data_IF_546632949301
#
_entry.id   IF_546632949301
#
_cell.length_a   1.000
_cell.length_b   1.000
_cell.length_c   1.000
_cell.angle_alpha   90.00
_cell.angle_beta   90.00
_cell.angle_gamma   90.00
#
_symmetry.space_group_name_H-M   'P 1'
#
loop_
_entity.id
_entity.type
_entity.pdbx_description
1 polymer ?
#
# COMPACT_ATOMS: atom_id res chain seq x y z
N UNK A 1 30.51 -63.06 26.53
CA UNK A 1 31.29 -63.10 25.06
C UNK A 1 29.88 -62.91 23.75
N UNK A 2 29.69 -61.79 23.94
CA UNK A 2 29.95 -61.40 22.23
C UNK A 2 29.12 -59.86 22.25
N UNK A 3 29.75 -59.44 21.91
CA UNK A 3 29.22 -57.47 21.46
C UNK A 3 28.41 -57.78 20.00
N UNK A 4 27.32 -57.18 19.87
CA UNK A 4 26.51 -55.68 19.04
C UNK A 4 26.06 -54.92 19.16
N UNK A 5 26.70 -53.72 19.26
CA UNK A 5 26.97 -52.77 18.27
C UNK A 5 25.41 -52.19 17.08
N UNK A 6 25.37 -51.03 17.24
CA UNK A 6 24.70 -49.98 16.48
C UNK A 6 22.76 -50.69 16.12
N UNK A 7 22.25 -49.55 15.97
CA UNK A 7 23.00 -47.75 15.70
C UNK A 7 21.85 -46.86 16.01
N UNK A 8 21.82 -45.94 16.60
CA UNK A 8 21.15 -44.78 17.00
C UNK A 8 20.97 -43.78 15.95
N UNK A 9 19.52 -43.93 14.83
CA UNK A 9 19.82 -43.00 14.17
C UNK A 9 19.82 -41.55 14.42
N UNK A 10 20.19 -40.60 14.98
CA UNK A 10 19.97 -38.99 15.20
C UNK A 10 19.55 -38.44 14.02
N UNK A 11 18.18 -38.16 13.91
CA UNK A 11 17.69 -37.41 12.95
C UNK A 11 17.76 -35.93 12.92
N UNK A 12 19.07 -35.65 12.60
CA UNK A 12 19.07 -33.99 12.48
C UNK A 12 18.42 -33.26 11.74
N UNK A 13 17.52 -32.41 12.30
CA UNK A 13 16.70 -31.55 11.96
C UNK A 13 18.14 -30.08 10.66
N UNK A 14 17.52 -30.73 9.68
CA UNK A 14 18.20 -29.88 8.29
C UNK A 14 16.92 -28.32 8.36
N UNK A 15 17.53 -27.49 9.43
CA UNK A 15 17.37 -26.13 9.54
C UNK A 15 17.93 -25.47 7.86
N UNK A 16 17.21 -25.08 7.13
CA UNK A 16 17.20 -24.30 5.94
C UNK A 16 17.21 -23.23 6.33
N UNK A 17 18.34 -22.64 6.76
CA UNK A 17 18.45 -20.91 7.17
C UNK A 17 18.07 -20.54 5.35
N UNK A 18 17.23 -20.01 5.31
CA UNK A 18 16.79 -18.91 3.84
C UNK A 18 17.95 -17.99 3.80
N UNK A 19 18.81 -18.11 3.25
CA UNK A 19 20.00 -17.12 2.89
C UNK A 19 19.18 -15.89 2.12
N UNK A 20 18.66 -15.33 2.92
CA UNK A 20 18.42 -13.79 2.16
C UNK A 20 19.94 -13.25 1.38
N UNK A 21 19.93 -12.46 0.37
CA UNK A 21 20.80 -12.29 -0.12
C UNK A 21 21.35 -11.24 0.18
N UNK A 22 22.60 -11.35 0.87
CA UNK A 22 23.77 -9.98 1.41
C UNK A 22 23.74 -8.67 0.97
N UNK A 23 22.44 -8.23 0.70
CA UNK A 23 21.96 -6.98 0.07
C UNK A 23 22.46 -5.80 1.03
N UNK A 24 23.26 -5.86 2.21
CA UNK A 24 23.53 -4.69 3.36
C UNK A 24 24.29 -4.72 3.46
N UNK A 25 25.82 -4.64 2.78
CA UNK A 25 26.97 -4.21 3.27
C UNK A 25 27.27 -3.39 2.10
N UNK A 26 26.68 -3.50 1.06
CA UNK A 26 27.38 -2.17 -0.21
C UNK A 26 26.78 -1.71 -0.90
N UNK A 27 25.21 -1.74 -0.22
CA UNK A 27 24.42 -0.76 -0.83
C UNK A 27 24.63 0.37 -0.23
N UNK A 28 24.60 1.54 -1.47
CA UNK A 28 24.46 3.28 -1.23
C UNK A 28 23.57 3.37 -0.52
N UNK A 29 22.01 2.41 -0.67
CA UNK A 29 20.89 3.16 0.28
C UNK A 29 20.61 2.66 1.25
N UNK A 30 19.28 2.98 1.91
CA UNK A 30 18.60 2.53 3.33
C UNK A 30 17.20 2.47 2.92
N UNK A 31 16.21 1.12 3.57
CA UNK A 31 15.11 1.17 2.78
C UNK A 31 14.29 2.44 3.69
N UNK A 32 13.21 3.15 2.46
CA UNK A 32 12.71 4.52 3.61
C UNK A 32 10.92 3.87 3.79
N UNK A 33 10.37 4.70 3.19
CA UNK A 33 8.63 4.31 3.80
C UNK A 33 8.29 3.43 2.27
N UNK A 34 7.08 3.01 2.58
CA UNK A 34 6.58 2.06 1.41
C UNK A 34 5.63 3.18 0.70
N UNK A 35 5.58 3.08 -0.36
CA UNK A 35 4.34 4.23 -1.27
C UNK A 35 3.74 3.38 -2.01
N UNK A 36 2.28 3.22 -1.80
CA UNK A 36 0.96 2.69 -2.78
C UNK A 36 0.49 4.01 -3.33
N UNK A 37 0.71 3.72 -4.19
CA UNK A 37 0.42 4.76 -5.89
C UNK A 37 -0.64 4.13 -6.71
N UNK A 38 -1.69 4.97 -6.31
CA UNK A 38 -2.88 4.53 -7.14
C UNK A 38 -2.90 5.69 -8.48
N UNK A 39 -3.34 4.52 -9.83
CA UNK A 39 -3.40 5.80 -10.94
C UNK A 39 -4.54 5.58 -11.44
N UNK A 40 -5.06 6.99 -11.78
CA UNK A 40 -6.11 7.68 -11.92
C UNK A 40 -6.08 8.31 -13.41
N UNK A 41 -6.66 7.70 -14.33
CA UNK A 41 -7.28 8.23 -15.68
C UNK A 41 -8.36 9.29 -15.29
N UNK A 42 -8.47 10.55 -15.74
CA UNK A 42 -9.85 11.33 -15.47
C UNK A 42 -10.70 11.83 -16.79
N UNK A 43 -11.84 11.33 -16.86
CA UNK A 43 -12.43 11.35 -17.83
C UNK A 43 -12.59 13.13 -18.69
N UNK A 44 -12.86 13.06 -20.05
CA UNK A 44 -13.04 14.27 -20.31
C UNK A 44 -14.10 14.97 -19.57
N UNK A 45 -13.66 16.43 -19.41
CA UNK A 45 -15.21 17.32 -18.60
C UNK A 45 -15.43 16.98 -17.09
N UNK A 46 -14.44 15.74 -16.51
CA UNK A 46 -14.76 15.50 -14.90
C UNK A 46 -14.25 16.01 -14.03
N UNK A 47 -12.40 16.62 -14.46
CA UNK A 47 -11.75 17.19 -14.22
C UNK A 47 -11.86 17.78 -12.67
N UNK A 48 -12.94 18.68 -12.68
CA UNK A 48 -13.91 19.41 -11.80
C UNK A 48 -14.47 18.72 -10.31
N UNK A 49 -15.01 18.06 -10.56
CA UNK A 49 -15.77 16.89 -9.79
C UNK A 49 -14.96 15.57 -9.17
N UNK A 50 -13.65 15.27 -9.95
CA UNK A 50 -13.11 14.69 -9.44
C UNK A 50 -12.23 15.37 -8.47
N UNK A 51 -11.59 17.24 -8.63
CA UNK A 51 -10.82 17.61 -7.70
C UNK A 51 -11.61 17.15 -6.27
N UNK A 52 -13.35 17.64 -6.95
CA UNK A 52 -13.83 18.06 -5.47
C UNK A 52 -13.92 17.11 -4.80
N UNK A 53 -13.82 15.82 -5.56
CA UNK A 53 -14.08 14.51 -4.22
C UNK A 53 -12.72 14.46 -3.95
N UNK A 54 -11.49 14.67 -4.40
CA UNK A 54 -9.95 14.54 -3.93
C UNK A 54 -10.11 15.59 -2.36
N UNK A 55 -10.46 16.83 -2.36
CA UNK A 55 -10.37 17.87 -1.50
C UNK A 55 -11.47 17.03 0.07
N UNK A 56 -12.65 17.35 -0.91
CA UNK A 56 -13.48 16.98 -0.11
C UNK A 56 -13.81 15.96 1.25
N UNK A 57 -13.00 14.53 0.35
CA UNK A 57 -13.38 12.88 0.86
C UNK A 57 -12.23 12.48 0.97
N UNK A 58 -11.45 12.58 0.04
CA UNK A 58 -10.10 11.51 -0.21
C UNK A 58 -9.09 12.23 0.80
N UNK A 59 -8.92 13.46 0.83
CA UNK A 59 -7.87 14.22 1.66
C UNK A 59 -8.22 13.78 3.36
N UNK A 60 -9.63 13.78 3.59
CA UNK A 60 -10.13 13.53 4.70
C UNK A 60 -9.78 12.37 5.17
N UNK A 61 -9.79 11.32 4.93
CA UNK A 61 -9.19 9.61 4.99
C UNK A 61 -7.72 9.64 5.12
N UNK A 62 -7.34 10.50 4.35
CA UNK A 62 -5.69 10.91 4.55
C UNK A 62 -5.38 11.25 5.97
N UNK A 63 -5.56 12.61 6.46
CA UNK A 63 -5.57 13.12 7.37
C UNK A 63 -5.88 12.45 8.51
N UNK A 64 -7.10 11.60 8.81
CA UNK A 64 -7.83 10.75 9.69
C UNK A 64 -6.34 9.37 9.88
N UNK A 65 -6.25 8.65 8.35
CA UNK A 65 -5.38 7.76 9.02
C UNK A 65 -3.27 8.33 9.60
N UNK A 66 -3.40 9.34 8.98
CA UNK A 66 -2.45 10.38 9.08
C UNK A 66 -2.24 10.43 11.08
N UNK A 67 -3.38 11.03 11.41
CA UNK A 67 -4.06 11.29 12.75
C UNK A 67 -3.74 10.15 13.75
N UNK A 68 -4.12 8.71 13.27
CA UNK A 68 -3.88 7.80 13.53
C UNK A 68 -2.10 7.01 13.64
N UNK A 69 -1.58 7.89 13.24
CA UNK A 69 -0.18 7.31 12.72
C UNK A 69 0.14 6.00 11.34
N UNK A 70 -1.25 5.27 10.77
CA UNK A 70 -1.26 4.73 10.27
C UNK A 70 -0.66 5.05 9.18
N UNK A 71 -0.44 6.32 8.25
CA UNK A 71 0.38 7.10 7.54
C UNK A 71 1.40 7.88 7.62
N UNK A 72 2.52 7.80 7.28
CA UNK A 72 3.53 8.82 7.25
C UNK A 72 3.00 10.07 6.61
N UNK A 73 2.72 9.79 5.57
CA UNK A 73 2.54 10.96 4.38
C UNK A 73 1.36 10.58 3.24
N UNK A 74 0.73 11.54 2.30
CA UNK A 74 -0.09 11.31 1.29
C UNK A 74 0.64 12.31 0.27
N UNK A 75 0.27 12.65 -0.98
CA UNK A 75 0.34 13.27 -1.97
C UNK A 75 -0.60 12.81 -3.48
N UNK A 76 -0.85 14.58 -3.92
CA UNK A 76 -1.55 14.16 -5.43
C UNK A 76 -0.42 14.62 -6.50
N UNK A 77 -0.37 13.85 -7.58
CA UNK A 77 0.73 14.40 -8.49
C UNK A 77 0.26 14.47 -9.70
N UNK A 78 0.28 15.28 -10.51
CA UNK A 78 -0.33 15.21 -11.62
C UNK A 78 0.81 15.08 -12.83
N UNK A 79 0.37 13.88 -13.89
CA UNK A 79 1.05 13.74 -14.69
C UNK A 79 1.04 14.84 -16.14
N UNK A 80 1.38 15.87 -15.98
CA UNK A 80 2.01 17.10 -17.03
C UNK A 80 2.26 16.97 -18.24
N UNK A 81 2.53 15.60 -18.81
CA UNK A 81 2.99 15.40 -20.05
C UNK A 81 2.66 14.09 -20.54
N UNK A 82 1.34 13.65 -19.91
CA UNK A 82 0.98 12.03 -20.15
C UNK A 82 0.59 11.61 -21.57
N UNK A 83 1.30 10.45 -22.04
CA UNK A 83 1.28 9.66 -22.97
C UNK A 83 0.07 8.71 -23.54
N UNK A 84 -0.86 8.54 -24.16
CA UNK A 84 -1.47 7.67 -24.40
C UNK A 84 -1.75 5.84 -23.74
N UNK A 85 -2.49 5.79 -22.90
CA UNK A 85 -2.64 4.92 -21.83
C UNK A 85 -1.80 5.15 -20.32
N UNK A 86 -1.55 6.33 -20.25
CA UNK A 86 -0.62 6.64 -18.84
C UNK A 86 -2.02 7.61 -18.25
N UNK A 87 -1.75 6.76 -16.62
CA UNK A 87 -2.79 7.99 -15.45
C UNK A 87 -2.27 9.25 -15.87
N UNK A 88 -3.33 10.30 -15.77
CA UNK A 88 -3.45 11.99 -15.35
C UNK A 88 -2.81 12.20 -13.95
N UNK A 89 -3.21 11.02 -12.83
CA UNK A 89 -3.15 11.46 -11.36
C UNK A 89 -2.76 10.02 -11.17
N UNK A 90 -1.50 10.50 -10.25
CA UNK A 90 -0.68 9.37 -8.87
C UNK A 90 -1.40 9.78 -7.47
N UNK A 91 -2.21 9.06 -7.18
CA UNK A 91 -2.62 9.10 -5.61
C UNK A 91 -1.69 8.39 -4.56
N UNK A 92 -0.94 8.70 -3.92
CA UNK A 92 0.39 8.66 -3.06
C UNK A 92 -0.24 8.49 -1.87
N UNK A 93 -0.09 7.34 -1.15
CA UNK A 93 0.15 6.99 0.26
C UNK A 93 1.24 6.49 1.00
N UNK A 94 1.78 7.22 1.93
CA UNK A 94 3.18 6.96 2.66
C UNK A 94 2.97 5.79 3.59
N UNK A 95 3.66 4.90 4.23
CA UNK A 95 3.68 3.89 5.62
C UNK A 95 4.89 3.66 5.79
N UNK A 96 5.26 3.22 6.90
CA UNK A 96 6.68 2.74 7.51
C UNK A 96 6.89 1.61 7.19
N UNK A 97 5.23 0.85 8.11
CA UNK A 97 4.86 -0.58 8.12
C UNK A 97 3.66 -1.20 7.50
N UNK A 98 3.51 -2.23 7.10
CA UNK A 98 1.91 -2.65 6.72
C UNK A 98 1.71 -3.12 7.78
N UNK A 99 0.40 -3.09 7.90
CA UNK A 99 -0.45 -3.58 8.93
C UNK A 99 -0.67 -4.90 8.83
N UNK A 100 -0.90 -5.68 9.92
CA UNK A 100 -1.02 -7.50 10.11
C UNK A 100 -2.20 -7.22 10.22
N UNK A 101 -3.27 -8.65 9.69
CA UNK A 101 -4.58 -8.94 9.60
C UNK A 101 -5.72 -8.28 10.50
N UNK A 102 -5.05 -8.37 11.90
CA UNK A 102 -5.81 -8.20 12.77
C UNK A 102 -5.75 -6.34 13.00
N UNK A 103 -4.43 -6.03 12.75
CA UNK A 103 -4.51 -4.15 12.81
C UNK A 103 -5.63 -4.12 11.64
N UNK A 104 -4.99 -4.53 10.08
CA UNK A 104 -6.22 -4.51 9.17
C UNK A 104 -7.94 -4.12 9.82
N UNK A 105 -8.34 -5.30 10.41
CA UNK A 105 -9.56 -5.24 10.91
C UNK A 105 -10.11 -3.64 11.31
N UNK A 106 -9.01 -3.70 12.45
CA UNK A 106 -8.99 -2.81 13.42
C UNK A 106 -9.24 -1.49 12.84
N UNK A 107 -8.19 -1.31 11.76
CA UNK A 107 -8.33 0.14 10.46
C UNK A 107 -9.47 0.10 10.20
N UNK A 108 -9.92 -0.80 9.85
CA UNK A 108 -11.33 -1.01 9.01
C UNK A 108 -12.52 -0.40 9.67
N UNK A 109 -12.86 -0.82 10.80
CA UNK A 109 -13.53 -0.62 12.08
C UNK A 109 -13.64 0.42 12.21
N UNK A 110 -12.35 1.36 12.05
CA UNK A 110 -12.06 2.36 13.14
C UNK A 110 -12.98 3.44 11.42
N UNK A 111 -12.50 3.06 10.18
CA UNK A 111 -12.50 3.61 8.84
C UNK A 111 -14.00 3.90 9.07
N UNK A 112 -14.78 2.87 9.25
CA UNK A 112 -16.12 3.13 8.88
C UNK A 112 -17.16 3.90 10.08
N UNK A 113 -16.49 3.44 11.30
CA UNK A 113 -17.05 5.05 12.21
C UNK A 113 -16.45 6.34 11.61
N UNK A 114 -15.66 6.35 11.28
CA UNK A 114 -15.20 7.68 10.79
C UNK A 114 -15.97 8.30 9.70
N UNK A 115 -16.39 7.22 8.77
CA UNK A 115 -16.97 7.59 7.66
C UNK A 115 -17.85 8.09 7.80
N UNK A 116 -18.88 7.23 8.40
CA UNK A 116 -20.24 7.27 8.86
C UNK A 116 -21.13 6.63 7.89
N UNK A 117 -20.19 5.82 6.80
CA UNK A 117 -20.84 5.05 6.00
C UNK A 117 -20.82 4.03 5.93
N UNK A 118 -22.05 2.92 5.55
CA UNK A 118 -21.91 1.98 4.97
C UNK A 118 -21.03 0.87 3.73
N UNK A 119 -20.22 0.15 4.03
CA UNK A 119 -19.62 -0.49 2.89
C UNK A 119 -20.56 -0.35 1.62
N UNK A 120 -21.96 -0.42 1.51
CA UNK A 120 -22.92 -0.22 0.06
C UNK A 120 -22.92 0.62 -0.33
N UNK A 121 -22.79 1.82 0.86
CA UNK A 121 -22.46 3.14 0.39
C UNK A 121 -21.58 3.51 -0.29
N UNK A 122 -20.41 2.99 0.44
CA UNK A 122 -18.82 3.96 -0.10
C UNK A 122 -18.88 2.87 -1.36
N UNK A 123 -19.15 1.78 -1.32
CA UNK A 123 -18.92 1.02 -2.97
C UNK A 123 -20.17 1.37 -4.06
N UNK A 124 -21.29 2.40 -3.75
CA UNK A 124 -21.94 2.89 -4.99
C UNK A 124 -21.36 4.41 -4.98
N UNK A 125 -20.82 5.15 -4.13
CA UNK A 125 -20.27 6.13 -4.14
C UNK A 125 -18.91 6.19 -5.21
N UNK A 126 -18.54 4.89 -4.92
CA UNK A 126 -17.18 4.71 -5.64
C UNK A 126 -17.58 4.64 -7.38
N UNK A 127 -18.80 3.19 -7.42
CA UNK A 127 -19.18 3.25 -8.82
C UNK A 127 -19.83 4.75 -9.77
N UNK A 128 -20.14 5.76 -8.65
CA UNK A 128 -21.00 7.03 -9.45
C UNK A 128 -19.07 7.90 -9.75
N UNK A 129 -17.86 7.90 -8.97
CA UNK A 129 -16.85 8.15 -9.73
C UNK A 129 -16.44 8.11 -11.21
N UNK A 130 -17.36 6.63 -11.24
CA UNK A 130 -16.78 5.99 -12.65
C UNK A 130 -16.80 6.95 -13.69
N UNK A 131 -18.22 7.61 -13.58
CA UNK A 131 -18.99 8.47 -14.50
C UNK A 131 -17.70 9.34 -15.23
N UNK A 132 -16.69 9.69 -14.06
CA UNK A 132 -15.74 10.86 -14.57
C UNK A 132 -14.34 10.39 -14.09
N UNK A 133 -13.90 9.24 -13.59
CA UNK A 133 -12.51 8.40 -13.60
C UNK A 133 -12.74 7.13 -13.96
N UNK A 134 -11.48 6.20 -14.35
CA UNK A 134 -11.23 5.25 -14.53
C UNK A 134 -10.06 5.12 -13.79
N UNK A 135 -10.11 3.91 -12.81
CA UNK A 135 -8.85 3.62 -11.82
C UNK A 135 -8.20 2.88 -13.07
N UNK A 136 -6.76 2.60 -13.33
CA UNK A 136 -5.74 2.22 -13.60
C UNK A 136 -5.08 0.97 -13.31
N UNK A 137 -4.88 0.99 -12.08
CA UNK A 137 -4.65 0.10 -10.80
C UNK A 137 -3.62 0.90 -9.68
N UNK A 138 -2.65 0.26 -9.59
CA UNK A 138 -1.96 0.74 -8.04
C UNK A 138 -0.71 -0.32 -8.34
N UNK A 139 0.65 0.37 -7.70
CA UNK A 139 1.71 -0.22 -7.55
C UNK A 139 2.10 0.13 -6.13
N UNK A 140 2.83 -0.74 -5.75
CA UNK A 140 3.56 -0.83 -4.74
C UNK A 140 5.03 -0.57 -4.34
N UNK A 141 5.57 0.66 -4.41
CA UNK A 141 7.18 1.07 -4.36
C UNK A 141 7.57 0.70 -3.01
N UNK A 142 9.02 0.65 -3.00
CA UNK A 142 9.62 1.08 -1.47
C UNK A 142 11.04 2.35 -1.66
N UNK A 143 10.64 2.84 -0.70
CA UNK A 143 11.58 4.62 -1.04
C UNK A 143 13.02 3.94 -0.28
N UNK A 144 13.81 4.21 -1.58
CA UNK A 144 15.31 4.14 -1.80
C UNK A 144 16.12 5.66 -1.08
N UNK A 145 16.30 5.47 0.14
CA UNK A 145 17.11 6.91 0.73
C UNK A 145 19.09 6.65 0.66
N UNK A 146 19.52 7.43 -0.05
CA UNK A 146 20.86 7.50 -0.05
C UNK A 146 21.18 7.38 1.34
N UNK A 147 22.70 6.65 1.69
CA UNK A 147 23.16 6.45 2.56
C UNK A 147 24.09 8.15 3.47
#
# INVERSE_FOLDING_TARGET
MRKSMLAALIAVPLMLSVATPAAGQNSPFTPGDYEDVGMIDVSDGGGYEYAMFLANTWRKNQEFAKSKGWITGYQVLANVNARPGEPDLYLVTSYSTMPDAAEEEKRAAAYREFMKQTDAQMEAASGDRAKYRTVMGSFLLRQLNFK
#
